data_IF_528871993553
#
_entry.id   IF_528871993553
#
_cell.length_a   1.000
_cell.length_b   1.000
_cell.length_c   1.000
_cell.angle_alpha   90.00
_cell.angle_beta   90.00
_cell.angle_gamma   90.00
#
_symmetry.space_group_name_H-M   'P 1'
#
loop_
_entity.id
_entity.type
_entity.pdbx_description
1 polymer ?
#
# COMPACT_ATOMS: atom_id res chain seq x y z
N UNK A 1 16.13 8.75 -3.20
CA UNK A 1 15.13 8.39 -4.45
C UNK A 1 14.42 6.82 -4.41
N UNK A 2 13.72 6.55 -4.07
CA UNK A 2 12.87 5.32 -3.84
C UNK A 2 13.95 4.31 -5.58
N UNK A 3 14.32 3.28 -4.83
CA UNK A 3 14.82 2.35 -5.80
C UNK A 3 13.69 1.17 -6.09
N UNK A 4 13.76 0.42 -7.12
CA UNK A 4 12.67 -0.55 -7.64
C UNK A 4 11.89 -1.48 -6.40
N UNK A 5 12.71 -1.87 -6.08
CA UNK A 5 12.08 -2.73 -4.71
C UNK A 5 11.15 -1.42 -3.86
N UNK A 6 11.36 -0.38 -3.72
CA UNK A 6 10.82 0.73 -2.76
C UNK A 6 9.30 0.76 -3.50
N UNK A 7 9.73 0.86 -5.42
CA UNK A 7 8.30 0.94 -6.00
C UNK A 7 7.14 0.21 -5.82
N UNK A 8 7.64 -1.21 -6.13
CA UNK A 8 7.10 -2.42 -6.19
C UNK A 8 6.32 -2.99 -5.23
N UNK A 9 6.61 -2.42 -3.58
CA UNK A 9 6.14 -2.83 -2.48
C UNK A 9 4.88 -1.64 -2.25
N UNK A 10 5.06 -0.74 -2.73
CA UNK A 10 4.23 0.13 -2.96
C UNK A 10 2.81 0.47 -3.68
N UNK A 11 3.24 -0.54 -5.08
CA UNK A 11 1.85 -1.16 -5.68
C UNK A 11 1.50 -1.93 -5.06
N UNK A 12 2.44 -3.63 -4.36
CA UNK A 12 1.66 -4.46 -3.74
C UNK A 12 1.20 -3.94 -2.71
N UNK A 13 1.41 -2.84 -1.44
CA UNK A 13 0.84 -3.03 -0.52
C UNK A 13 -0.45 -2.20 -0.53
N UNK A 14 -0.62 -1.02 -1.70
CA UNK A 14 -1.96 -0.32 -1.86
C UNK A 14 -2.98 -1.51 -2.53
N UNK A 15 -2.44 -2.30 -3.06
CA UNK A 15 -3.93 -3.50 -3.42
C UNK A 15 -3.82 -4.59 -2.16
N UNK A 16 -2.87 -4.98 -1.75
CA UNK A 16 -3.29 -5.66 0.10
C UNK A 16 -3.86 -5.42 0.88
N UNK A 17 -3.65 -3.94 1.35
CA UNK A 17 -5.14 -2.84 1.83
C UNK A 17 -5.96 -2.69 1.19
N UNK A 18 -6.42 -3.09 -0.05
CA UNK A 18 -8.05 -3.04 -0.26
C UNK A 18 -8.71 -3.54 0.36
N UNK A 19 -9.70 -2.70 1.24
CA UNK A 19 -10.61 -3.65 1.79
C UNK A 19 -12.59 -3.19 0.86
N UNK A 20 -12.65 -4.49 1.07
CA UNK A 20 -13.70 -4.80 0.55
C UNK A 20 -15.20 -4.34 0.74
N UNK A 21 -15.88 -3.62 0.31
CA UNK A 21 -17.40 -2.87 1.28
C UNK A 21 -18.17 -3.86 0.77
N UNK A 22 -19.40 -3.49 1.85
CA UNK A 22 -20.84 -3.75 1.42
C UNK A 22 -21.55 -4.17 0.57
N UNK A 23 -21.29 -2.94 -0.81
CA UNK A 23 -22.03 -2.92 -1.83
C UNK A 23 -21.15 -3.63 -2.99
N UNK A 24 -19.93 -4.84 -2.24
CA UNK A 24 -19.07 -4.88 -3.17
C UNK A 24 -17.86 -4.47 -4.30
N UNK A 25 -17.92 -3.04 -3.85
CA UNK A 25 -16.66 -2.09 -4.54
C UNK A 25 -15.27 -2.39 -3.64
N UNK A 26 -14.19 -2.24 -3.85
CA UNK A 26 -13.43 -2.06 -3.20
C UNK A 26 -12.79 -0.69 -3.02
N UNK A 27 -12.75 -0.13 -1.78
CA UNK A 27 -11.92 0.70 -1.17
C UNK A 27 -10.35 0.53 -1.00
N UNK A 28 -9.92 1.63 -1.56
CA UNK A 28 -8.09 1.93 -2.06
C UNK A 28 -7.33 2.86 -0.94
N UNK A 29 -6.53 2.76 0.00
CA UNK A 29 -6.19 3.90 0.72
C UNK A 29 -4.47 3.79 0.79
N UNK A 30 -4.19 5.03 0.10
CA UNK A 30 -2.82 5.14 -0.09
C UNK A 30 -1.97 5.43 1.41
N UNK A 31 -3.11 5.92 2.41
CA UNK A 31 -2.27 6.22 3.66
C UNK A 31 -1.68 4.83 4.17
N UNK A 32 -2.81 3.39 4.41
CA UNK A 32 -2.02 2.34 4.48
C UNK A 32 -0.66 1.90 3.63
N UNK A 33 -0.90 1.77 2.76
CA UNK A 33 0.47 1.55 2.24
C UNK A 33 1.45 2.67 2.55
N UNK A 34 1.72 3.80 2.66
CA UNK A 34 2.65 5.14 3.08
C UNK A 34 3.26 4.34 4.56
N UNK A 35 1.98 4.53 5.43
CA UNK A 35 2.46 3.30 7.17
C UNK A 35 2.97 2.58 6.61
N UNK A 36 2.60 1.28 5.87
CA UNK A 36 3.60 0.25 5.83
C UNK A 36 5.09 0.39 5.28
N UNK A 37 4.81 0.80 4.17
CA UNK A 37 6.05 1.45 3.55
C UNK A 37 7.16 2.06 4.12
N UNK A 38 7.02 2.60 5.39
CA UNK A 38 7.53 3.76 6.75
C UNK A 38 7.87 2.69 7.43
N UNK A 39 7.09 1.47 7.64
CA UNK A 39 7.57 0.24 8.64
C UNK A 39 8.65 -0.85 7.83
N UNK A 40 8.11 -0.85 6.72
CA UNK A 40 9.20 -2.02 6.39
C UNK A 40 10.80 -1.24 5.55
N UNK A 41 10.67 -0.01 4.95
CA UNK A 41 12.11 0.37 5.28
C UNK A 41 11.43 1.89 5.95
N UNK A 42 12.28 1.70 7.30
CA UNK A 42 12.81 2.96 7.98
C UNK A 42 14.11 2.85 7.58
N UNK A 43 14.12 4.33 7.08
CA UNK A 43 16.11 5.14 7.06
C UNK A 43 16.81 4.87 8.66
#
# INVERSE_FOLDING_TARGET
>A
MFNLEHKIFLVESYFKNAERQQNGEWKYSIQGCINDFQNAFPD
#
